data_IF_200800261029
#
_entry.id   IF_200800261029
#
_cell.length_a   1.000
_cell.length_b   1.000
_cell.length_c   1.000
_cell.angle_alpha   90.00
_cell.angle_beta   90.00
_cell.angle_gamma   90.00
#
_symmetry.space_group_name_H-M   'P 1'
#
loop_
_entity.id
_entity.type
_entity.pdbx_description
1 polymer ?
#
# COMPACT_ATOMS: atom_id res chain seq x y z
N UNK A 1 12.17 -14.31 27.78
CA UNK A 1 10.60 -13.62 27.87
C UNK A 1 10.57 -13.21 26.67
N UNK A 2 10.01 -14.27 25.42
CA UNK A 2 9.76 -14.12 24.14
C UNK A 2 8.56 -12.86 24.29
N UNK A 3 8.78 -11.55 23.68
CA UNK A 3 7.81 -10.22 23.13
C UNK A 3 7.46 -11.16 22.62
N UNK A 4 5.54 -11.59 22.38
CA UNK A 4 5.04 -11.82 21.56
C UNK A 4 4.69 -10.32 20.24
N UNK A 5 5.00 -10.28 19.08
CA UNK A 5 4.61 -9.29 18.24
C UNK A 5 2.75 -9.18 18.35
N UNK A 6 2.57 -7.56 18.23
CA UNK A 6 1.21 -7.34 18.46
C UNK A 6 0.23 -7.65 17.31
N UNK A 7 1.66 -7.99 15.94
CA UNK A 7 0.91 -7.93 14.59
C UNK A 7 2.01 -9.35 13.96
N UNK A 8 1.80 -10.35 14.27
CA UNK A 8 2.75 -11.77 14.23
C UNK A 8 2.68 -11.52 12.45
N UNK A 9 1.54 -12.21 11.94
CA UNK A 9 1.11 -12.06 10.65
C UNK A 9 1.78 -11.12 9.83
N UNK A 10 1.61 -10.21 10.20
CA UNK A 10 1.81 -8.95 9.37
C UNK A 10 3.76 -8.62 9.55
N UNK A 11 4.10 -9.11 10.34
CA UNK A 11 5.71 -9.32 10.60
C UNK A 11 6.26 -9.97 9.67
N UNK A 12 4.98 -10.98 8.76
CA UNK A 12 6.04 -12.36 7.97
C UNK A 12 5.65 -11.50 6.55
N UNK A 13 5.17 -11.01 6.23
CA UNK A 13 5.18 -10.25 4.85
C UNK A 13 5.92 -9.24 4.82
N UNK A 14 6.44 -8.99 4.40
CA UNK A 14 7.62 -7.52 3.62
C UNK A 14 6.95 -6.86 2.58
N UNK A 15 6.66 -8.30 1.60
CA UNK A 15 6.25 -7.78 -0.06
C UNK A 15 5.00 -8.03 -0.43
N UNK A 16 4.35 -7.81 -1.80
CA UNK A 16 2.70 -8.39 -1.75
C UNK A 16 3.06 -10.14 -2.22
N UNK A 17 4.08 -9.78 -2.83
CA UNK A 17 4.53 -11.69 -2.95
C UNK A 17 4.32 -12.66 -1.66
N UNK A 18 4.96 -12.35 -0.36
CA UNK A 18 4.68 -12.55 0.70
C UNK A 18 2.78 -12.70 1.46
N UNK A 19 2.15 -11.68 0.96
CA UNK A 19 0.62 -11.32 1.31
C UNK A 19 0.06 -13.00 0.22
N UNK A 20 0.31 -12.51 -0.75
CA UNK A 20 0.15 -13.84 -2.03
C UNK A 20 0.03 -15.32 -1.34
N UNK A 21 1.11 -15.97 -0.37
CA UNK A 21 1.49 -16.59 -0.31
C UNK A 21 0.44 -17.11 1.20
N UNK A 22 -0.12 -15.96 1.60
CA UNK A 22 -0.85 -16.35 2.40
C UNK A 22 -2.14 -16.87 2.57
N UNK A 23 -3.09 -18.05 3.17
CA UNK A 23 -4.00 -18.82 2.90
C UNK A 23 -5.43 -17.44 3.21
N UNK A 24 -5.91 -17.73 2.55
CA UNK A 24 -7.71 -16.54 1.73
C UNK A 24 -8.25 -16.23 3.71
N UNK A 25 -8.40 -17.58 4.55
CA UNK A 25 -8.41 -17.60 6.03
C UNK A 25 -8.03 -16.63 6.51
N UNK A 26 -6.50 -16.27 6.59
CA UNK A 26 -5.84 -15.74 7.32
C UNK A 26 -5.98 -14.16 6.89
N UNK A 27 -6.62 -13.91 5.39
CA UNK A 27 -6.36 -12.23 5.48
C UNK A 27 -7.25 -11.38 6.23
N UNK A 28 -8.46 -11.92 7.04
CA UNK A 28 -9.24 -11.34 8.04
C UNK A 28 -8.35 -10.33 9.15
N UNK A 29 -7.57 -11.27 9.52
CA UNK A 29 -6.47 -11.20 10.63
C UNK A 29 -5.23 -10.49 10.15
N UNK A 30 -5.23 -10.77 8.93
CA UNK A 30 -3.86 -9.73 7.97
C UNK A 30 -4.36 -8.22 7.55
N UNK A 31 -5.70 -7.75 7.62
CA UNK A 31 -6.18 -6.65 7.82
C UNK A 31 -6.11 -6.18 9.26
N UNK A 32 -6.90 -6.80 10.33
CA UNK A 32 -6.55 -6.41 11.45
C UNK A 32 -5.46 -6.16 11.93
N UNK A 33 -4.24 -6.45 12.11
CA UNK A 33 -2.74 -6.26 12.08
C UNK A 33 -2.47 -5.71 10.93
N UNK A 34 -2.81 -5.08 9.84
CA UNK A 34 -2.45 -4.02 9.12
C UNK A 34 -3.00 -2.79 9.49
N UNK A 35 -4.47 -2.81 9.97
CA UNK A 35 -5.06 -2.01 10.55
C UNK A 35 -4.62 -1.29 11.92
N UNK A 36 -3.77 -2.20 12.87
CA UNK A 36 -3.35 -1.71 14.29
C UNK A 36 -2.24 -1.12 13.51
N UNK A 37 -1.13 -1.90 13.03
CA UNK A 37 0.24 -1.06 12.49
C UNK A 37 -0.12 0.71 11.56
N UNK A 38 -1.25 0.72 11.01
CA UNK A 38 -1.71 2.08 10.55
C UNK A 38 -1.95 2.94 11.75
N UNK A 39 -2.59 2.67 12.43
CA UNK A 39 -3.30 3.73 13.54
C UNK A 39 -1.75 3.72 14.59
N UNK A 40 -1.01 2.86 14.57
CA UNK A 40 0.34 3.09 15.22
C UNK A 40 0.77 3.67 14.71
N UNK A 41 1.47 3.74 13.08
CA UNK A 41 2.04 4.72 12.59
C UNK A 41 1.36 5.99 12.67
N UNK A 42 0.22 6.44 12.26
CA UNK A 42 -0.57 7.77 11.97
C UNK A 42 -0.22 8.51 13.30
N UNK A 43 -0.83 7.61 14.06
CA UNK A 43 -0.28 8.60 16.22
C UNK A 43 0.71 8.98 16.19
N UNK A 44 1.92 8.85 15.80
CA UNK A 44 3.40 9.16 15.67
C UNK A 44 3.59 10.28 14.80
N UNK A 45 3.14 10.39 13.70
CA UNK A 45 3.38 11.64 12.82
C UNK A 45 1.86 12.40 12.25
N UNK A 46 0.91 11.87 12.67
CA UNK A 46 -0.80 12.46 12.81
C UNK A 46 -0.32 12.23 11.19
N UNK A 47 -1.36 12.28 10.38
CA UNK A 47 -1.99 12.72 8.80
C UNK A 47 -3.40 11.98 8.42
N UNK A 48 -3.61 11.77 7.43
CA UNK A 48 -4.76 11.21 7.32
C UNK A 48 -5.35 10.16 7.40
N UNK A 49 -5.47 9.68 8.94
CA UNK A 49 -5.94 8.74 9.57
C UNK A 49 -7.48 7.95 9.06
N UNK A 50 -8.47 8.37 9.22
CA UNK A 50 -9.77 7.85 8.25
C UNK A 50 -10.22 7.66 6.88
N UNK A 51 -9.09 8.37 5.94
CA UNK A 51 -8.87 7.36 4.81
C UNK A 51 -8.27 6.43 4.82
N UNK A 52 -6.91 6.03 5.34
CA UNK A 52 -6.70 4.94 5.03
C UNK A 52 -6.88 4.18 6.32
N UNK A 53 -7.50 4.37 6.93
CA UNK A 53 -8.56 2.72 7.68
C UNK A 53 -10.17 2.72 6.84
N UNK A 54 -10.21 3.29 6.00
CA UNK A 54 -11.25 3.03 5.25
C UNK A 54 -10.88 1.75 3.97
N UNK A 55 -9.81 1.90 3.63
CA UNK A 55 -9.32 1.03 2.71
C UNK A 55 -8.35 0.23 3.17
N UNK A 56 -8.29 -0.78 4.27
CA UNK A 56 -7.17 -1.59 4.73
C UNK A 56 -7.86 -3.22 4.05
N UNK A 57 -8.75 -3.28 4.18
CA UNK A 57 -9.44 -4.51 3.31
C UNK A 57 -9.57 -4.65 1.97
N UNK A 58 -9.76 -3.45 1.61
CA UNK A 58 -9.36 -3.19 0.16
C UNK A 58 -8.14 -3.27 -0.28
N UNK A 59 -6.63 -2.47 0.16
CA UNK A 59 -5.40 -2.92 -0.20
C UNK A 59 -5.05 -4.35 0.20
N UNK A 60 -5.56 -5.04 1.07
CA UNK A 60 -5.07 -6.28 1.45
C UNK A 60 -5.77 -7.42 0.26
N UNK A 61 -7.26 -6.95 -0.21
CA UNK A 61 -7.28 -7.85 -1.52
C UNK A 61 -6.52 -7.60 -2.59
N UNK A 62 -6.52 -5.88 -3.03
CA UNK A 62 -6.07 -5.75 -3.98
C UNK A 62 -4.69 -6.07 -4.13
N UNK A 63 -3.79 -6.13 -2.90
CA UNK A 63 -2.24 -6.70 -3.22
C UNK A 63 -2.42 -8.36 -3.35
N UNK A 64 -3.62 -9.18 -2.44
CA UNK A 64 -3.89 -10.43 -2.86
C UNK A 64 -4.18 -11.21 -4.38
N UNK A 65 -4.61 -10.34 -5.17
CA UNK A 65 -5.42 -11.01 -5.94
C UNK A 65 -4.29 -10.52 -7.50
N UNK A 66 -3.85 -9.00 -7.56
CA UNK A 66 -3.34 -8.63 -8.43
C UNK A 66 -1.88 -8.72 -7.58
N UNK A 67 -1.09 -8.85 -9.39
CA UNK A 67 0.64 -9.23 -9.27
C UNK A 67 1.15 -7.60 -9.25
N UNK A 68 1.17 -6.77 -8.39
CA UNK A 68 1.87 -5.58 -8.62
C UNK A 68 3.56 -6.14 -7.77
N UNK A 69 4.10 -5.43 -8.29
CA UNK A 69 4.15 -4.12 -9.05
C UNK A 69 4.24 -4.31 -10.67
N UNK A 70 3.63 -6.02 -11.60
CA UNK A 70 3.69 -5.99 -12.49
C UNK A 70 2.38 -5.32 -13.02
N UNK A 71 1.01 -5.90 -12.12
CA UNK A 71 0.22 -4.86 -12.41
C UNK A 71 0.48 -3.29 -11.54
N UNK A 72 -0.49 -2.77 -12.14
CA UNK A 72 -0.68 -1.10 -12.50
C UNK A 72 -1.90 -1.13 -10.85
N UNK A 73 -1.03 -0.90 -10.03
CA UNK A 73 -2.60 0.16 -9.06
C UNK A 73 -2.05 1.34 -8.75
N UNK A 74 -2.81 2.01 -8.93
CA UNK A 74 -3.12 3.39 -9.13
C UNK A 74 -4.00 3.83 -8.02
N UNK A 75 -3.99 4.70 -6.79
CA UNK A 75 -4.78 5.51 -5.93
C UNK A 75 -5.13 6.97 -6.42
N UNK A 76 -5.93 7.22 -6.69
CA UNK A 76 -6.44 8.61 -6.67
C UNK A 76 -5.99 9.57 -5.59
N UNK A 77 -5.55 10.85 -5.46
CA UNK A 77 -5.04 11.48 -3.89
C UNK A 77 -3.95 10.90 -3.44
N UNK A 78 -3.71 9.45 -3.27
CA UNK A 78 -2.83 8.95 -2.69
C UNK A 78 -2.45 8.94 -1.17
N UNK A 79 -4.10 10.13 -0.48
CA UNK A 79 -3.85 10.00 0.84
C UNK A 79 -4.35 8.48 1.86
N UNK A 80 -4.90 8.07 1.29
CA UNK A 80 -5.46 6.59 1.85
C UNK A 80 -4.81 5.74 1.88
N UNK A 81 -3.30 5.66 0.72
CA UNK A 81 -2.65 4.70 1.17
C UNK A 81 -0.73 4.19 1.74
N UNK A 82 -1.69 4.69 2.92
CA UNK A 82 -1.08 4.27 3.87
C UNK A 82 -0.65 2.95 4.53
N UNK A 83 -2.30 1.97 4.27
CA UNK A 83 -2.37 0.28 4.44
C UNK A 83 -0.94 -0.16 3.00
N UNK A 84 -1.10 0.70 1.92
CA UNK A 84 -0.61 -0.02 0.72
C UNK A 84 1.04 0.45 1.07
N UNK A 85 1.44 1.61 1.47
CA UNK A 85 3.20 1.47 1.79
C UNK A 85 3.85 0.88 2.69
N UNK A 86 2.66 0.07 3.91
CA UNK A 86 3.25 -0.75 4.87
C UNK A 86 3.54 -2.00 4.06
N UNK A 87 2.24 -2.38 3.43
CA UNK A 87 2.62 -4.05 2.85
C UNK A 87 3.33 -4.28 1.58
N UNK A 88 4.24 -2.93 1.19
CA UNK A 88 4.91 -2.85 0.00
C UNK A 88 6.71 -2.02 0.27
N UNK A 89 7.07 -2.89 1.25
CA UNK A 89 8.09 -2.87 1.51
C UNK A 89 8.91 -1.57 2.38
N UNK A 90 7.71 -0.64 3.36
CA UNK A 90 7.96 0.40 3.21
C UNK A 90 7.46 0.32 5.67
N UNK A 91 7.04 -0.61 5.77
CA UNK A 91 6.63 -0.73 7.20
C UNK A 91 7.32 0.03 8.32
N UNK A 92 9.35 -0.49 7.61
CA UNK A 92 10.23 0.27 8.57
C UNK A 92 10.19 1.59 8.88
N UNK A 93 10.08 2.36 7.69
CA UNK A 93 9.96 3.64 7.17
C UNK A 93 9.16 4.58 7.73
N UNK A 94 7.33 3.74 7.67
CA UNK A 94 6.19 4.29 7.80
C UNK A 94 6.04 5.51 9.09
N UNK A 95 6.65 5.25 10.13
CA UNK A 95 6.81 5.99 11.55
C UNK A 95 7.65 7.49 10.60
N UNK A 96 8.04 7.70 9.22
CA UNK A 96 9.03 8.76 9.11
C UNK A 96 7.73 9.47 7.75
N UNK A 97 6.60 9.35 7.48
CA UNK A 97 5.60 9.59 6.89
C UNK A 97 5.67 11.24 7.25
N UNK A 98 5.67 12.31 6.03
CA UNK A 98 5.18 13.78 6.13
C UNK A 98 6.44 14.64 6.57
N UNK A 99 7.41 13.64 7.28
CA UNK A 99 8.57 14.27 7.72
C UNK A 99 9.94 14.40 6.60
N UNK A 100 10.16 15.36 6.95
CA UNK A 100 11.47 16.33 5.94
C UNK A 100 12.44 14.96 6.00
N UNK A 101 12.96 14.49 4.95
CA UNK A 101 13.78 13.41 4.14
C UNK A 101 12.90 11.93 4.70
N UNK A 102 11.70 11.91 5.15
CA UNK A 102 10.89 10.58 5.19
C UNK A 102 9.76 10.37 4.06
N UNK A 103 9.29 9.56 4.65
CA UNK A 103 7.87 8.85 3.38
C UNK A 103 7.10 10.27 2.89
N UNK A 104 6.66 10.06 1.27
CA UNK A 104 5.57 11.02 0.84
C UNK A 104 4.59 10.85 2.08
N UNK A 105 3.54 11.71 2.35
CA UNK A 105 1.85 11.48 2.81
C UNK A 105 1.21 10.82 1.37
N UNK A 106 1.52 10.61 0.01
CA UNK A 106 1.14 10.30 -1.18
C UNK A 106 1.91 9.33 -1.68
N UNK A 107 1.33 8.19 -2.89
CA UNK A 107 1.86 7.48 -3.77
C UNK A 107 3.23 8.19 -4.37
N UNK A 108 4.16 8.22 -4.59
CA UNK A 108 5.41 8.40 -5.20
C UNK A 108 6.13 7.67 -6.24
N UNK A 109 6.33 8.01 -7.71
CA UNK A 109 6.89 7.26 -8.52
C UNK A 109 8.43 6.62 -7.57
N UNK A 110 9.34 8.33 -7.50
CA UNK A 110 10.54 8.21 -7.39
C UNK A 110 10.70 7.01 -5.38
N UNK A 111 10.00 6.68 -5.03
CA UNK A 111 9.81 6.43 -3.49
C UNK A 111 9.57 4.56 -3.58
N UNK A 112 8.85 3.98 -4.67
CA UNK A 112 8.35 2.74 -4.52
C UNK A 112 8.09 2.28 -6.00
N UNK A 113 8.69 1.34 -6.72
CA UNK A 113 7.82 0.40 -7.38
C UNK A 113 6.20 0.22 -7.72
N UNK A 114 5.65 0.27 -6.35
CA UNK A 114 4.37 0.03 -6.27
C UNK A 114 4.11 1.09 -6.02
N UNK A 115 4.30 2.15 -6.31
CA UNK A 115 3.71 3.77 -6.39
C UNK A 115 4.14 4.17 -8.12
N UNK A 116 3.12 3.29 -9.12
CA UNK A 116 3.43 3.35 -10.38
C UNK A 116 2.97 5.06 -10.90
N UNK A 117 2.09 5.48 -10.18
CA UNK A 117 1.36 6.93 -10.39
C UNK A 117 1.62 7.91 -9.40
N UNK A 118 2.13 8.84 -9.08
CA UNK A 118 2.03 10.02 -8.23
C UNK A 118 1.24 11.04 -8.22
N UNK A 119 0.05 11.00 -7.28
CA UNK A 119 -1.29 12.14 -7.41
C UNK A 119 -1.12 13.03 -5.83
N UNK A 120 -1.68 14.23 -5.63
CA UNK A 120 -1.99 14.38 -4.48
C UNK A 120 -3.52 15.01 -4.82
N UNK A 121 -3.23 15.71 -6.26
CA UNK A 121 -4.45 16.59 -6.64
C UNK A 121 -5.25 15.40 -6.93
N UNK A 122 -6.62 15.56 -6.70
CA UNK A 122 -7.94 14.28 -7.26
C UNK A 122 -7.88 14.24 -8.99
N UNK A 123 -8.81 13.39 -9.38
CA UNK A 123 -9.23 13.18 -10.14
C UNK A 123 -8.23 12.72 -11.08
N UNK A 124 -7.31 12.21 -11.12
CA UNK A 124 -5.87 12.25 -11.67
C UNK A 124 -5.81 10.56 -12.30
N UNK A 125 -6.76 9.73 -11.65
CA UNK A 125 -6.18 8.32 -11.79
C UNK A 125 -6.74 7.82 -12.89
N UNK A 126 -7.82 7.84 -12.91
CA UNK A 126 -8.57 7.43 -14.34
C UNK A 126 -7.84 7.57 -15.44
N UNK A 127 -7.60 9.09 -15.74
CA UNK A 127 -6.85 9.37 -16.89
C UNK A 127 -5.09 8.90 -16.99
N UNK A 128 -4.54 8.70 -15.56
CA UNK A 128 -3.10 7.87 -15.68
C UNK A 128 -3.37 6.67 -15.96
N UNK A 129 -4.37 6.38 -15.82
CA UNK A 129 -4.57 4.12 -15.67
C UNK A 129 -5.28 4.21 -17.26
N UNK A 130 -5.62 5.22 -17.88
CA UNK A 130 -5.84 4.86 -19.57
C UNK A 130 -4.67 4.95 -20.34
N UNK A 131 -3.73 5.88 -20.10
CA UNK A 131 -2.60 5.80 -20.51
C UNK A 131 -1.21 4.89 -19.89
N UNK A 132 -1.48 4.61 -19.19
CA UNK A 132 -0.71 3.25 -18.90
C UNK A 132 -1.76 1.84 -19.58
N UNK A 133 -2.60 1.64 -20.15
CA UNK A 133 -3.41 0.80 -20.61
C UNK A 133 -2.93 0.42 -22.09
N UNK A 134 -3.37 1.86 -22.63
CA UNK A 134 -2.84 2.72 -24.07
C UNK A 134 -1.34 1.48 -23.92
N UNK A 135 -0.66 2.51 -23.45
CA UNK A 135 0.63 2.14 -23.71
C UNK A 135 1.31 0.34 -23.12
N UNK A 136 0.92 -0.44 -22.81
CA UNK A 136 0.43 -1.72 -22.63
C UNK A 136 0.10 -2.34 -23.63
N UNK A 137 -0.95 -2.07 -24.22
CA UNK A 137 -1.42 -2.72 -25.26
C UNK A 137 -0.81 -2.34 -26.50
N UNK A 138 -0.44 -1.45 -26.60
CA UNK A 138 0.93 -0.82 -27.85
C UNK A 138 2.05 -1.83 -27.57
N UNK A 139 2.80 -2.36 -26.47
CA UNK A 139 3.77 -3.07 -26.30
C UNK A 139 3.68 -4.38 -25.74
N UNK A 140 2.61 -5.23 -25.97
CA UNK A 140 1.99 -6.40 -26.07
C UNK A 140 1.96 -6.44 -24.63
N UNK A 141 2.44 -5.59 -23.82
CA UNK A 141 2.21 -6.63 -22.35
C UNK A 141 0.67 -6.44 -21.91
N UNK A 142 0.64 -7.91 -21.03
CA UNK A 142 -0.66 -8.36 -20.73
C UNK A 142 -0.73 -8.44 -19.06
N UNK A 143 -0.46 -7.32 -18.35
CA UNK A 143 -0.40 -7.28 -17.13
C UNK A 143 -1.84 -5.93 -16.88
#
# INVERSE_FOLDING_TARGET
MRFVSKTPLLDTVKTPEDLRALPESALVQFADELRTETIDAVSVTGGHLGAGLGVVELTVALHWVFDTPRDRLIWDVGHQAYPHKIITGRRDRIRTLRQPGGLSGFTKRDESEYDPFGAAHSSTSISAGLGMAVARDLSGGDN
#
